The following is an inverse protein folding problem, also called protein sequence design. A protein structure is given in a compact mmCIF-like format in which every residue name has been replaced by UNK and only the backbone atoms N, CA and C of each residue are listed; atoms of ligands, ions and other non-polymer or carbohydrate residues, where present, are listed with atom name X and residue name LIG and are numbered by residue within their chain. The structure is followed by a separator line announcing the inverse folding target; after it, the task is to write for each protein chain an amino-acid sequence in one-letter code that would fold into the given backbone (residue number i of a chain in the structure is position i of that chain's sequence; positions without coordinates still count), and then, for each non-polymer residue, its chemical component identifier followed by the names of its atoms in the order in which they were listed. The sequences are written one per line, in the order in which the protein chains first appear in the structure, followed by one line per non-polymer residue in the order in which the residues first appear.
data_IF_007233333693
#
_entry.id   IF_007233333693
#
_cell.length_a   1.000
_cell.length_b   1.000
_cell.length_c   1.000
_cell.angle_alpha   90.00
_cell.angle_beta   90.00
_cell.angle_gamma   90.00
#
_symmetry.space_group_name_H-M   'P 1'
#
loop_
_entity.id
_entity.type
_entity.pdbx_description
1 polymer ?
#
# COMPACT_ATOMS: atom_id res chain seq x y z
N UNK A 1 -21.11 62.51 9.38
CA UNK A 1 -20.67 61.07 10.43
C UNK A 1 -21.27 60.13 10.00
N UNK A 2 -19.83 59.53 9.37
CA UNK A 2 -20.60 57.96 8.33
C UNK A 2 -19.86 57.03 9.47
N UNK A 3 -21.03 56.54 10.03
CA UNK A 3 -20.66 55.08 10.85
C UNK A 3 -20.55 53.75 9.94
N UNK A 4 -18.98 53.62 9.44
CA UNK A 4 -19.33 52.10 8.30
C UNK A 4 -19.09 50.87 9.92
N UNK A 5 -19.93 50.02 9.67
CA UNK A 5 -19.74 49.08 10.63
C UNK A 5 -19.24 47.90 9.94
N UNK A 6 -17.68 47.81 10.65
CA UNK A 6 -16.84 46.36 10.68
C UNK A 6 -17.34 45.20 11.22
N UNK A 7 -17.64 44.24 9.80
CA UNK A 7 -18.07 43.32 10.33
C UNK A 7 -17.81 42.37 9.53
N UNK A 8 -16.33 42.05 10.10
CA UNK A 8 -15.74 40.81 9.67
C UNK A 8 -16.58 39.19 9.87
N UNK A 9 -17.35 38.95 8.99
CA UNK A 9 -18.08 37.75 8.41
C UNK A 9 -16.96 36.62 8.66
N UNK A 10 -16.07 35.66 9.31
CA UNK A 10 -15.76 34.72 9.23
C UNK A 10 -16.82 33.32 8.77
N UNK A 11 -16.80 33.18 7.17
CA UNK A 11 -17.05 32.12 6.42
C UNK A 11 -15.65 31.09 6.49
N UNK A 12 -16.68 30.06 7.33
CA UNK A 12 -15.50 28.69 7.15
C UNK A 12 -15.97 28.14 8.39
N UNK A 13 -16.81 27.94 9.03
CA UNK A 13 -17.46 27.52 10.62
C UNK A 13 -17.78 25.79 10.56
N UNK A 14 -18.60 25.41 8.98
CA UNK A 14 -19.04 24.12 9.02
C UNK A 14 -18.36 23.70 7.52
N UNK A 15 -17.51 23.57 7.28
CA UNK A 15 -17.37 22.45 6.27
C UNK A 15 -16.25 21.55 7.00
N UNK A 16 -16.58 20.61 7.10
CA UNK A 16 -15.32 19.61 7.50
C UNK A 16 -14.78 19.57 6.38
N UNK A 17 -13.71 19.59 6.19
CA UNK A 17 -12.73 19.55 5.08
C UNK A 17 -12.54 18.43 5.48
N UNK A 18 -11.47 17.34 6.69
CA UNK A 18 -11.64 16.61 6.36
C UNK A 18 -12.81 15.06 6.16
N UNK A 19 -14.19 15.45 6.42
CA UNK A 19 -14.81 14.21 5.92
C UNK A 19 -15.13 14.95 4.06
N UNK A 20 -15.16 16.29 3.59
CA UNK A 20 -14.81 16.24 1.54
C UNK A 20 -13.73 15.61 1.74
N UNK A 21 -12.53 15.56 2.26
CA UNK A 21 -11.03 15.26 1.72
C UNK A 21 -11.79 13.52 1.86
N UNK A 22 -12.03 13.07 2.55
CA UNK A 22 -12.10 11.60 2.64
C UNK A 22 -13.58 11.00 2.09
N UNK A 23 -14.39 11.90 1.40
CA UNK A 23 -15.34 11.35 0.32
C UNK A 23 -14.77 11.30 -0.78
N UNK A 24 -13.86 12.35 -1.21
CA UNK A 24 -13.38 12.15 -2.39
C UNK A 24 -12.19 11.16 -2.68
N UNK A 25 -11.76 10.89 -1.21
CA UNK A 25 -10.63 9.77 -1.41
C UNK A 25 -11.58 8.51 -1.80
N UNK A 26 -12.77 8.02 -1.07
CA UNK A 26 -13.44 7.14 -0.93
C UNK A 26 -13.85 6.66 -2.14
N UNK A 27 -13.85 7.72 -3.45
CA UNK A 27 -14.06 7.41 -4.53
C UNK A 27 -13.27 6.55 -5.55
N UNK A 28 -12.01 6.35 -4.90
CA UNK A 28 -10.64 5.72 -5.20
C UNK A 28 -10.59 4.35 -4.94
N UNK A 29 -11.33 4.69 -3.61
CA UNK A 29 -11.00 3.49 -2.71
C UNK A 29 -11.40 1.58 -3.55
N UNK A 30 -12.36 1.83 -4.33
CA UNK A 30 -12.43 0.14 -5.08
C UNK A 30 -11.40 0.30 -5.72
N UNK A 31 -10.57 0.92 -7.07
CA UNK A 31 -9.23 1.16 -7.45
C UNK A 31 -8.34 0.69 -6.48
N UNK A 32 -7.62 1.15 -5.25
CA UNK A 32 -6.63 0.59 -4.36
C UNK A 32 -7.02 -0.76 -3.97
N UNK A 33 -8.15 -0.83 -3.60
CA UNK A 33 -8.49 -2.17 -2.50
C UNK A 33 -8.20 -3.58 -4.27
N UNK A 34 -8.75 -2.89 -4.89
CA UNK A 34 -8.48 -3.74 -6.35
C UNK A 34 -7.22 -3.74 -6.81
N UNK A 35 -6.47 -3.17 -6.81
CA UNK A 35 -4.53 -3.07 -6.71
C UNK A 35 -3.95 -3.80 -6.29
N UNK A 36 -4.31 -3.83 -4.28
CA UNK A 36 -3.97 -4.34 -3.61
C UNK A 36 -3.86 -6.10 -3.30
N UNK A 37 -5.25 -6.44 -4.07
CA UNK A 37 -5.98 -7.65 -3.77
C UNK A 37 -4.74 -8.16 -5.20
N UNK A 38 -5.05 -7.89 -6.30
CA UNK A 38 -4.75 -8.63 -7.51
C UNK A 38 -2.77 -8.02 -7.21
N UNK A 39 -2.00 -7.12 -6.92
CA UNK A 39 -0.94 -7.12 -6.70
C UNK A 39 -0.51 -8.49 -5.48
N UNK A 40 -0.97 -8.28 -4.37
CA UNK A 40 -0.85 -9.23 -3.67
C UNK A 40 -0.64 -10.89 -3.84
N UNK A 41 -1.79 -10.93 -5.23
CA UNK A 41 -2.32 -12.17 -5.83
C UNK A 41 -0.89 -12.82 -6.85
N UNK A 42 0.23 -11.87 -6.97
CA UNK A 42 1.33 -12.05 -7.74
C UNK A 42 0.50 -12.71 -9.36
N UNK A 43 2.05 -13.34 -9.68
CA UNK A 43 1.77 -13.84 -11.36
C UNK A 43 0.82 -15.16 -10.95
N UNK A 44 1.73 -15.58 -10.08
CA UNK A 44 1.21 -17.10 -9.63
C UNK A 44 0.94 -17.22 -8.18
N UNK A 45 0.25 -18.33 -7.24
CA UNK A 45 0.93 -18.18 -6.07
C UNK A 45 1.94 -19.03 -5.85
N UNK A 46 2.90 -18.53 -4.77
CA UNK A 46 4.02 -19.17 -4.74
C UNK A 46 4.40 -19.32 -2.85
N UNK A 47 5.03 -20.00 -2.54
CA UNK A 47 5.09 -19.83 -0.90
C UNK A 47 5.72 -18.61 -0.69
N UNK A 48 6.69 -18.11 -0.89
CA UNK A 48 7.13 -16.90 -0.41
C UNK A 48 5.98 -15.61 -0.26
N UNK A 49 5.18 -16.11 -1.75
CA UNK A 49 4.14 -14.66 -1.83
C UNK A 49 4.94 -12.76 -1.76
N UNK A 50 6.15 -13.00 -2.19
CA UNK A 50 6.71 -11.83 -2.42
C UNK A 50 6.56 -10.55 -2.88
N UNK A 51 5.26 -10.48 -3.71
CA UNK A 51 4.57 -9.14 -4.13
C UNK A 51 3.63 -8.78 -2.83
N UNK A 52 2.96 -10.20 -2.00
CA UNK A 52 2.02 -9.76 -1.15
C UNK A 52 3.01 -8.80 0.29
N UNK A 53 3.81 -9.44 0.01
CA UNK A 53 4.74 -9.14 1.66
C UNK A 53 5.56 -7.76 0.68
N UNK A 54 5.64 -6.91 0.00
CA UNK A 54 6.50 -5.92 -0.56
C UNK A 54 5.33 -4.65 -0.32
N UNK A 55 3.89 -5.49 -0.27
CA UNK A 55 2.91 -4.34 0.58
C UNK A 55 3.25 -3.88 1.69
N UNK A 56 3.48 -4.76 2.83
CA UNK A 56 3.87 -4.74 4.27
C UNK A 56 4.52 -3.43 4.26
N UNK A 57 5.68 -3.19 4.03
CA UNK A 57 6.20 -1.92 4.28
C UNK A 57 5.54 -0.48 4.09
N UNK A 58 5.24 -0.37 2.99
CA UNK A 58 4.15 0.17 2.06
C UNK A 58 2.96 0.37 2.67
N UNK A 59 2.05 -0.43 3.48
CA UNK A 59 1.14 -0.25 4.29
C UNK A 59 1.40 0.73 5.22
N UNK A 60 2.54 -0.20 5.88
CA UNK A 60 2.94 0.70 7.52
C UNK A 60 4.04 2.01 7.64
N UNK A 61 4.56 2.27 6.18
CA UNK A 61 4.76 3.60 6.36
C UNK A 61 4.48 4.55 6.24
N UNK A 62 4.78 5.74 7.09
CA UNK A 62 4.60 7.19 6.70
C UNK A 62 4.42 7.65 5.18
N UNK A 63 3.36 8.43 5.19
CA UNK A 63 3.30 9.24 3.99
C UNK A 63 4.79 10.13 3.52
N UNK A 64 5.87 10.42 4.30
CA UNK A 64 6.79 11.37 4.08
C UNK A 64 7.51 10.17 3.59
N UNK A 65 7.75 8.77 4.21
CA UNK A 65 8.60 7.60 3.41
C UNK A 65 8.05 7.27 2.40
N UNK A 66 6.41 7.31 2.04
CA UNK A 66 6.05 6.72 0.82
C UNK A 66 6.24 7.69 -0.25
N UNK A 67 6.34 8.92 -0.15
CA UNK A 67 6.60 9.93 -0.68
C UNK A 67 7.93 9.76 -1.61
N UNK A 68 9.11 9.54 -0.15
CA UNK A 68 10.35 9.21 -0.39
C UNK A 68 11.25 7.72 -1.28
N UNK A 69 9.79 6.96 -1.34
CA UNK A 69 9.74 5.61 -1.57
C UNK A 69 10.81 4.63 -0.48
N UNK A 70 11.37 3.36 -1.39
CA UNK A 70 11.98 2.51 -0.36
C UNK A 70 13.16 1.98 -1.13
N UNK A 71 14.71 2.42 -0.54
CA UNK A 71 15.95 1.68 -1.16
C UNK A 71 16.03 0.24 -1.00
N UNK A 72 16.44 -0.39 -1.85
CA UNK A 72 16.67 -2.28 -1.65
C UNK A 72 16.93 -2.82 -0.32
N UNK A 73 17.96 -1.79 0.34
CA UNK A 73 18.48 -2.40 1.70
C UNK A 73 17.27 -1.98 2.83
N UNK A 74 16.35 -0.29 2.56
CA UNK A 74 15.11 -0.72 3.68
C UNK A 74 14.10 -2.01 3.48
N UNK A 75 14.11 -2.32 2.02
CA UNK A 75 13.22 -3.27 2.37
C UNK A 75 13.68 -4.67 2.72
N UNK A 76 14.73 -4.87 1.97
CA UNK A 76 15.54 -6.08 2.38
C UNK A 76 15.29 -6.44 3.98
N UNK A 77 15.77 -5.08 4.77
CA UNK A 77 15.96 -5.19 6.25
C UNK A 77 14.19 -5.54 6.66
N UNK A 78 13.32 -4.86 5.84
CA UNK A 78 12.02 -5.03 6.28
C UNK A 78 11.09 -6.04 6.48
N UNK A 79 11.72 -7.13 5.27
CA UNK A 79 11.12 -8.18 5.08
C UNK A 79 12.02 -9.40 5.58
N UNK A 80 13.29 -8.86 6.24
CA UNK A 80 13.85 -9.71 7.04
C UNK A 80 12.87 -10.06 8.49
N UNK A 81 12.75 -8.86 9.07
CA UNK A 81 11.92 -8.54 10.15
C UNK A 81 10.73 -8.84 10.38
N UNK A 82 10.10 -9.19 9.19
CA UNK A 82 8.67 -9.33 8.90
C UNK A 82 8.18 -10.52 8.39
N UNK A 83 8.35 -10.90 7.25
CA UNK A 83 8.47 -12.10 6.49
C UNK A 83 8.48 -13.44 7.26
N UNK A 84 8.12 -14.43 7.40
CA UNK A 84 8.11 -15.76 8.10
C UNK A 84 9.05 -16.46 7.80
N UNK A 85 9.74 -16.29 6.52
CA UNK A 85 11.26 -17.03 6.36
C UNK A 85 12.08 -15.87 6.94
N UNK A 86 12.22 -14.74 7.17
CA UNK A 86 13.03 -13.71 7.35
C UNK A 86 14.36 -13.52 7.37
N UNK A 87 15.21 -14.32 8.48
CA UNK A 87 16.76 -13.87 7.55
C UNK A 87 16.54 -15.35 6.47
N UNK A 88 16.29 -16.52 6.46
CA UNK A 88 16.47 -17.44 5.42
C UNK A 88 16.06 -17.11 3.77
N UNK A 89 14.76 -15.93 3.98
CA UNK A 89 15.27 -15.10 2.67
C UNK A 89 16.24 -14.99 1.54
N UNK A 90 15.89 -15.79 0.48
CA UNK A 90 17.29 -15.54 -0.72
C UNK A 90 16.98 -13.83 -1.02
N UNK A 91 18.28 -13.08 -1.21
CA UNK A 91 18.10 -11.33 -1.57
C UNK A 91 17.40 -11.65 -3.10
N UNK A 92 18.04 -13.17 -4.29
CA UNK A 92 17.49 -12.68 -5.59
C UNK A 92 16.04 -12.91 -5.21
N UNK A 93 14.91 -13.29 -4.07
CA UNK A 93 13.20 -13.46 -4.45
C UNK A 93 12.85 -11.79 -4.21
N UNK A 94 13.91 -10.96 -3.52
CA UNK A 94 13.34 -9.21 -3.69
C UNK A 94 13.79 -8.83 -4.51
N UNK A 95 14.57 -9.32 -5.17
CA UNK A 95 15.52 -8.65 -6.73
C UNK A 95 14.12 -9.23 -7.84
N UNK A 96 14.17 -10.37 -7.55
CA UNK A 96 12.98 -10.41 -8.95
C UNK A 96 11.78 -9.65 -8.65
N UNK A 97 11.32 -10.12 -7.43
CA UNK A 97 10.19 -9.29 -7.45
C UNK A 97 9.93 -8.17 -7.64
N UNK A 98 10.67 -7.31 -6.95
CA UNK A 98 10.57 -5.63 -7.16
C UNK A 98 11.27 -5.37 -8.82
N UNK A 99 12.17 -6.07 -9.80
CA UNK A 99 12.20 -5.97 -11.18
C UNK A 99 11.42 -6.42 -12.02
N UNK A 100 9.92 -7.09 -11.36
CA UNK A 100 8.57 -7.19 -12.35
C UNK A 100 7.93 -6.55 -11.72
N UNK A 101 7.94 -5.69 -11.03
CA UNK A 101 6.58 -4.90 -9.94
C UNK A 101 5.45 -4.16 -11.00
N UNK A 102 5.99 -3.58 -11.59
CA UNK A 102 4.88 -2.78 -12.72
C UNK A 102 4.85 -3.73 -13.56
N UNK A 103 5.72 -4.69 -14.09
CA UNK A 103 4.63 -5.67 -15.42
C UNK A 103 4.14 -6.70 -14.66
N UNK A 104 3.92 -6.92 -12.66
CA UNK A 104 2.66 -7.53 -12.89
C UNK A 104 1.42 -6.40 -12.88
N UNK A 105 1.43 -5.36 -12.20
CA UNK A 105 0.24 -4.52 -12.56
C UNK A 105 -0.06 -4.52 -13.95
N UNK A 106 0.74 -4.44 -14.89
CA UNK A 106 0.15 -4.40 -16.39
C UNK A 106 -0.64 -5.62 -16.40
N UNK A 107 0.23 -6.60 -16.38
CA UNK A 107 -0.68 -7.94 -16.94
C UNK A 107 -2.01 -8.19 -15.98
N UNK A 108 -1.91 -7.75 -14.40
CA UNK A 108 -3.18 -7.67 -13.56
C UNK A 108 -4.50 -6.42 -14.28
N UNK A 109 -4.06 -5.66 -15.18
CA UNK A 109 -4.99 -4.76 -16.13
C UNK A 109 -5.34 -3.77 -14.92
N UNK A 110 -3.70 -3.28 -13.75
CA UNK A 110 -4.06 -2.11 -13.19
C UNK A 110 -3.68 -0.58 -13.81
N UNK A 111 -4.66 0.05 -14.06
CA UNK A 111 -3.91 1.37 -14.60
C UNK A 111 -4.62 2.49 -13.83
N UNK A 112 -3.89 3.67 -13.56
CA UNK A 112 -2.44 3.57 -13.11
C UNK A 112 -1.66 2.76 -12.60
N UNK A 113 -0.19 2.65 -13.34
CA UNK A 113 0.41 2.18 -12.02
C UNK A 113 0.80 2.74 -10.82
N UNK A 114 0.72 1.90 -9.42
CA UNK A 114 0.81 2.12 -8.17
C UNK A 114 2.19 2.16 -7.77
N UNK A 115 2.84 0.94 -8.31
CA UNK A 115 4.29 0.73 -7.56
C UNK A 115 5.80 1.05 -9.06
N UNK A 116 6.16 0.92 -8.56
CA UNK A 116 7.46 1.17 -10.12
C UNK A 116 8.79 1.42 -8.97
N UNK A 117 9.71 0.30 -9.61
CA UNK A 117 10.70 0.16 -9.12
C UNK A 117 11.66 0.08 -10.32
N UNK A 118 12.54 1.60 -9.39
CA UNK A 118 13.99 2.28 -10.38
C UNK A 118 15.27 1.26 -10.34
N UNK A 119 15.32 0.75 -11.47
CA UNK A 119 16.07 -0.09 -11.05
C UNK A 119 17.97 0.64 -10.97
N UNK A 120 17.72 1.78 -11.48
CA UNK A 120 19.20 2.53 -11.19
C UNK A 120 19.47 3.14 -10.13
N UNK A 121 18.29 3.78 -9.42
CA UNK A 121 18.37 4.01 -8.40
C UNK A 121 17.80 3.17 -7.17
N UNK A 122 17.95 1.86 -7.51
CA UNK A 122 17.37 0.82 -6.93
C UNK A 122 16.33 0.91 -5.49
N UNK A 123 15.40 1.51 -6.01
CA UNK A 123 14.37 2.32 -5.10
C UNK A 123 13.02 2.00 -6.01
N UNK A 124 12.44 1.39 -5.23
CA UNK A 124 10.63 1.46 -5.10
C UNK A 124 9.92 2.54 -4.97
N UNK A 125 8.62 3.31 -6.07
CA UNK A 125 8.68 4.75 -5.50
C UNK A 125 7.18 4.27 -5.24
N UNK A 126 6.58 4.91 -4.74
CA UNK A 126 4.99 4.90 -4.59
C UNK A 126 4.64 5.85 -5.89
N UNK A 127 4.19 5.47 -7.34
CA UNK A 127 4.01 6.64 -8.35
C UNK A 127 2.86 7.28 -8.43
N UNK A 128 1.73 6.66 -7.98
CA UNK A 128 0.32 7.16 -7.80
C UNK A 128 0.27 7.81 -5.98
N UNK A 129 0.63 8.87 -6.60
CA UNK A 129 0.18 9.94 -4.88
C UNK A 129 -1.06 10.10 -4.65
N UNK A 130 -2.09 9.56 -5.09
CA UNK A 130 -3.51 9.31 -4.78
C UNK A 130 -3.96 8.11 -3.94
N UNK A 131 -2.91 7.03 -4.05
CA UNK A 131 -2.89 6.12 -3.20
C UNK A 131 -2.36 7.00 -1.59
N UNK A 132 -1.14 7.25 -1.85
CA UNK A 132 -0.41 7.71 -0.80
C UNK A 132 -1.48 8.49 0.45
N UNK A 133 -2.32 9.32 -0.35
CA UNK A 133 -3.46 10.41 0.12
C UNK A 133 -4.16 9.33 0.59
N UNK A 134 -4.97 8.14 -0.06
CA UNK A 134 -5.91 7.14 0.62
C UNK A 134 -5.71 6.42 1.29
N UNK A 135 -4.20 6.22 1.45
CA UNK A 135 -3.45 5.13 2.82
C UNK A 135 -3.79 6.37 4.34
N UNK A 136 -3.59 7.37 4.23
CA UNK A 136 -3.45 8.00 5.00
C UNK A 136 -4.65 7.87 5.60
N UNK A 137 -6.08 7.91 5.47
CA UNK A 137 -7.60 7.47 5.61
C UNK A 137 -7.81 6.50 5.84
N UNK A 138 -7.15 5.50 5.99
CA UNK A 138 -7.38 4.22 6.23
C UNK A 138 -6.81 3.49 7.47
N UNK A 139 -7.62 2.31 7.98
CA UNK A 139 -7.67 1.88 8.91
C UNK A 139 -6.29 1.30 8.62
N UNK A 140 -5.04 1.07 8.91
CA UNK A 140 -3.62 0.22 8.87
C UNK A 140 -3.92 -1.09 9.11
N UNK A 141 -4.52 -1.49 10.20
CA UNK A 141 -5.08 -3.20 10.85
C UNK A 141 -5.97 -3.67 9.87
N UNK A 142 -7.19 -3.29 9.62
CA UNK A 142 -7.75 -3.71 8.86
C UNK A 142 -7.22 -4.22 7.47
N UNK A 143 -6.07 -2.99 6.66
CA UNK A 143 -5.41 -3.57 5.27
C UNK A 143 -4.52 -4.05 5.58
N UNK A 144 -3.83 -4.72 6.53
CA UNK A 144 -3.07 -5.60 7.14
C UNK A 144 -3.63 -7.40 7.25
N UNK A 145 -4.80 -7.33 7.87
CA UNK A 145 -5.75 -7.90 8.09
C UNK A 145 -5.91 -8.81 6.88
N UNK A 146 -6.44 -8.36 5.75
CA UNK A 146 -7.36 -8.14 4.78
C UNK A 146 -6.39 -9.35 3.73
N UNK A 147 -4.89 -8.78 4.04
CA UNK A 147 -3.91 -9.14 3.10
C UNK A 147 -3.11 -10.28 3.59
N UNK A 148 -3.45 -11.04 4.51
CA UNK A 148 -2.73 -12.06 5.64
C UNK A 148 -1.41 -10.95 6.52
N UNK A 149 -1.25 -10.08 6.59
CA UNK A 149 0.03 -9.22 6.87
C UNK A 149 0.23 -8.91 8.38
N UNK A 150 -1.01 -9.10 9.17
CA UNK A 150 -0.89 -8.80 10.09
C UNK A 150 -0.33 -10.29 11.76
N UNK A 151 -0.14 -11.55 10.80
CA UNK A 151 0.66 -12.59 11.38
C UNK A 151 0.99 -13.35 11.23
N UNK A 152 2.78 -13.27 10.72
CA UNK A 152 3.42 -14.20 9.96
C UNK A 152 3.34 -15.29 10.87
N UNK A 153 3.04 -15.60 11.45
CA UNK A 153 2.96 -17.16 12.19
C UNK A 153 1.94 -18.34 11.95
N UNK A 154 0.57 -17.65 11.24
CA UNK A 154 -0.08 -18.61 11.07
C UNK A 154 -0.44 -19.32 9.33
N UNK A 155 -0.06 -20.47 9.68
CA UNK A 155 0.57 -21.30 8.41
C UNK A 155 -1.29 -21.07 7.40
N UNK A 156 -1.81 -20.50 6.43
CA UNK A 156 -2.61 -20.22 5.46
C UNK A 156 -2.89 -22.09 6.24
N UNK A 157 -4.47 -22.59 6.78
CA UNK A 157 -4.97 -23.86 7.23
C UNK A 157 -5.59 -24.07 5.51
N UNK A 158 -5.51 -24.99 4.98
CA UNK A 158 -5.74 -25.87 3.95
C UNK A 158 -7.28 -25.43 4.08
N UNK A 159 -8.37 -25.44 3.23
CA UNK A 159 -9.76 -25.36 3.43
C UNK A 159 -10.80 -26.15 3.91
N UNK A 160 -11.33 -26.41 4.82
CA UNK A 160 -12.00 -27.14 5.44
C UNK A 160 -12.45 -28.84 4.40
N UNK A 161 -12.26 -29.41 4.13
CA UNK A 161 -12.82 -30.67 3.23
C UNK A 161 -13.99 -31.04 3.89
N UNK A 162 -15.07 -30.89 4.62
CA UNK A 162 -16.24 -31.21 5.24
C UNK A 162 -16.08 -32.53 4.57
N UNK A 163 -15.89 -33.68 4.55
CA UNK A 163 -16.17 -34.65 4.07
C UNK A 163 -17.66 -35.03 4.92
N UNK A 164 -18.31 -35.74 4.48
CA UNK A 164 -20.03 -36.00 4.86
C UNK A 164 -19.50 -37.70 5.41
#
# INVERSE_FOLDING_TARGET
MTSTAESQRVVGKEINVEALIKNIVDQQSGRYTTFMNLFAGGFQDTQLRMYRWLLHPVLTAKSEKLQAGFTYAELRKHLQEHHPSGKALNPGNLTQALQYCSSLQVEKNIKAIVLDYDQTGLRLNIVDRGFIVWLEYQDKAELLEALDLDNPDEPTLPGFEAST
#
